data_IF_576151211900
#
_entry.id   IF_576151211900
#
_cell.length_a   1.000
_cell.length_b   1.000
_cell.length_c   1.000
_cell.angle_alpha   90.00
_cell.angle_beta   90.00
_cell.angle_gamma   90.00
#
_symmetry.space_group_name_H-M   'P 1'
#
loop_
_entity.id
_entity.type
_entity.pdbx_description
1 polymer ?
#
# COMPACT_ATOMS: atom_id res chain seq x y z
N UNK A 1 0.99 -10.66 -40.49
CA UNK A 1 0.24 -10.55 -39.52
C UNK A 1 0.00 -11.82 -38.79
N UNK A 2 -0.25 -11.47 -37.45
CA UNK A 2 -0.51 -12.76 -36.30
C UNK A 2 -1.52 -13.57 -36.86
N UNK A 3 -1.25 -15.08 -37.38
CA UNK A 3 -2.90 -15.78 -37.36
C UNK A 3 -3.68 -15.69 -36.38
N UNK A 4 -5.04 -15.89 -36.47
CA UNK A 4 -6.27 -15.41 -35.51
C UNK A 4 -5.67 -16.82 -34.52
N UNK A 5 -5.80 -18.02 -35.17
CA UNK A 5 -5.33 -19.34 -34.48
C UNK A 5 -4.15 -19.26 -33.36
N UNK A 6 -2.90 -18.31 -33.67
CA UNK A 6 -2.46 -18.26 -32.70
C UNK A 6 -2.01 -17.36 -31.36
N UNK A 7 -1.98 -18.77 -30.31
CA UNK A 7 -2.49 -18.17 -29.14
C UNK A 7 -0.66 -16.42 -28.81
N UNK A 8 -1.47 -16.02 -28.47
CA UNK A 8 -0.47 -14.36 -27.72
C UNK A 8 0.55 -14.77 -26.18
N UNK A 9 0.92 -14.37 -26.19
CA UNK A 9 1.62 -14.94 -24.91
C UNK A 9 0.82 -14.95 -23.59
N UNK A 10 0.20 -13.59 -23.24
CA UNK A 10 -0.69 -13.24 -22.20
C UNK A 10 -1.63 -14.46 -22.20
N UNK A 11 -1.98 -14.78 -23.39
CA UNK A 11 -2.62 -16.32 -23.09
C UNK A 11 -1.98 -17.61 -22.67
N UNK A 12 -0.95 -17.67 -22.87
CA UNK A 12 -0.19 -18.81 -22.27
C UNK A 12 0.52 -18.94 -21.14
N UNK A 13 1.19 -17.43 -20.64
CA UNK A 13 2.20 -17.42 -19.94
C UNK A 13 2.38 -15.87 -19.52
N UNK A 14 2.61 -15.70 -18.12
CA UNK A 14 2.90 -13.82 -17.73
C UNK A 14 3.82 -13.41 -16.69
N UNK A 15 4.54 -12.72 -16.91
CA UNK A 15 5.49 -12.49 -15.59
C UNK A 15 4.90 -11.74 -14.60
N UNK A 16 4.24 -12.14 -13.85
CA UNK A 16 3.23 -11.70 -13.47
C UNK A 16 3.94 -11.05 -11.68
N UNK A 17 4.63 -11.99 -11.21
CA UNK A 17 5.11 -11.45 -9.77
C UNK A 17 6.18 -10.19 -10.03
N UNK A 18 6.77 -9.85 -10.94
CA UNK A 18 7.60 -9.30 -11.63
C UNK A 18 7.08 -8.07 -12.08
N UNK A 19 6.00 -8.40 -12.50
CA UNK A 19 5.25 -6.83 -13.23
C UNK A 19 4.48 -6.61 -12.09
N UNK A 20 3.94 -6.87 -10.53
CA UNK A 20 3.11 -6.45 -9.78
C UNK A 20 4.63 -5.70 -8.68
N UNK A 21 5.78 -6.45 -8.57
CA UNK A 21 6.87 -6.11 -8.06
C UNK A 21 6.99 -4.24 -8.34
N UNK A 22 6.88 -4.08 -10.12
CA UNK A 22 6.88 -2.73 -10.78
C UNK A 22 5.76 -2.35 -10.28
N UNK A 23 4.87 -2.20 -10.36
CA UNK A 23 3.59 -1.72 -10.59
C UNK A 23 3.58 -1.17 -8.99
N UNK A 24 3.86 -2.06 -7.85
CA UNK A 24 3.69 -1.62 -7.03
C UNK A 24 4.65 -0.28 -6.08
N UNK A 25 6.06 -0.52 -7.11
CA UNK A 25 7.05 0.40 -6.71
C UNK A 25 6.84 1.38 -7.71
N UNK A 26 6.50 2.22 -8.59
CA UNK A 26 5.88 2.82 -9.40
C UNK A 26 4.68 3.75 -8.52
N UNK A 27 4.01 3.27 -7.49
CA UNK A 27 3.37 4.79 -6.62
C UNK A 27 4.47 5.42 -5.78
N UNK A 28 5.91 5.05 -5.23
CA UNK A 28 6.62 5.55 -4.86
C UNK A 28 7.58 6.84 -6.04
N UNK A 29 7.25 6.84 -7.30
CA UNK A 29 7.92 7.85 -8.31
C UNK A 29 7.45 8.88 -8.31
N UNK A 30 8.28 10.24 -8.28
CA UNK A 30 7.65 11.25 -7.72
C UNK A 30 8.19 12.36 -8.82
N UNK A 31 9.08 11.65 -9.71
CA UNK A 31 9.61 12.78 -11.06
C UNK A 31 9.26 12.15 -12.17
N UNK A 32 8.85 12.83 -13.31
CA UNK A 32 8.96 12.35 -14.46
C UNK A 32 7.57 11.09 -14.86
N UNK A 33 7.28 10.54 -13.71
CA UNK A 33 5.89 10.21 -13.55
C UNK A 33 4.37 10.26 -13.75
N UNK A 34 3.60 9.97 -15.17
CA UNK A 34 2.65 11.22 -15.39
C UNK A 34 1.38 11.39 -14.33
N UNK A 35 1.26 11.01 -13.36
CA UNK A 35 0.86 11.28 -11.57
C UNK A 35 0.76 12.18 -11.13
N UNK A 36 2.14 12.88 -11.48
CA UNK A 36 2.71 14.27 -10.95
C UNK A 36 2.13 15.35 -12.05
N UNK A 37 1.94 14.99 -12.57
CA UNK A 37 0.92 15.95 -13.93
C UNK A 37 -0.63 16.17 -13.63
N UNK A 38 -1.01 14.88 -13.22
CA UNK A 38 -2.43 14.77 -12.48
C UNK A 38 -2.64 13.92 -11.34
N UNK A 39 -3.35 13.62 -10.37
CA UNK A 39 -3.68 12.57 -9.73
C UNK A 39 -5.18 12.29 -9.89
N UNK A 40 -5.07 11.23 -10.54
CA UNK A 40 -6.37 10.34 -11.59
C UNK A 40 -6.74 9.08 -10.12
N UNK A 41 -7.83 9.14 -9.69
CA UNK A 41 -8.04 7.98 -8.68
C UNK A 41 -7.93 6.97 -8.87
N UNK A 42 -8.02 6.38 -10.10
CA UNK A 42 -7.87 4.93 -10.84
C UNK A 42 -7.37 4.99 -11.68
N UNK A 43 -5.53 5.30 -11.99
CA UNK A 43 -4.93 5.50 -12.78
C UNK A 43 -4.02 4.46 -12.53
N UNK A 44 -4.22 3.22 -13.93
CA UNK A 44 -3.22 2.14 -13.99
C UNK A 44 -2.06 2.07 -14.12
N UNK A 45 -1.21 1.20 -13.41
CA UNK A 45 0.64 1.20 -13.58
C UNK A 45 0.78 1.20 -15.04
N UNK A 46 1.54 2.01 -15.24
CA UNK A 46 2.50 2.04 -16.52
C UNK A 46 2.64 0.61 -16.67
N UNK A 47 3.77 0.27 -15.43
CA UNK A 47 4.39 -1.41 -15.69
C UNK A 47 3.24 -2.33 -16.41
N UNK A 48 2.10 -2.53 -15.55
CA UNK A 48 1.09 -3.19 -15.57
C UNK A 48 0.73 -3.40 -17.10
N UNK A 49 0.61 -2.22 -17.66
CA UNK A 49 -0.31 -1.79 -18.66
C UNK A 49 0.76 -2.16 -20.40
N UNK A 50 2.01 -1.58 -19.90
CA UNK A 50 3.19 -2.11 -20.99
C UNK A 50 3.60 -3.53 -20.90
N UNK A 51 3.56 -4.36 -19.97
CA UNK A 51 3.69 -5.75 -19.62
C UNK A 51 2.96 -6.11 -20.44
N UNK A 52 1.22 -5.97 -20.17
CA UNK A 52 0.13 -6.71 -20.58
C UNK A 52 0.00 -6.34 -22.27
N UNK A 53 0.47 -4.79 -22.92
CA UNK A 53 0.62 -4.67 -24.21
C UNK A 53 1.31 -5.47 -24.81
N UNK A 54 2.38 -5.82 -23.88
CA UNK A 54 3.32 -6.47 -24.89
C UNK A 54 3.28 -8.11 -24.89
N UNK A 55 2.62 -8.36 -23.85
CA UNK A 55 1.70 -9.83 -23.74
C UNK A 55 0.79 -9.97 -24.77
N UNK A 56 -0.20 -9.08 -25.46
CA UNK A 56 -1.17 -9.38 -26.20
C UNK A 56 -0.37 -9.33 -28.05
N UNK A 57 0.25 -7.90 -27.77
CA UNK A 57 0.48 -8.11 -29.13
C UNK A 57 1.90 -8.62 -29.68
N UNK A 58 2.22 -9.64 -29.04
CA UNK A 58 3.40 -10.46 -29.38
C UNK A 58 2.82 -12.10 -29.30
N UNK A 59 2.98 -12.95 -30.30
CA UNK A 59 2.76 -14.30 -30.17
C UNK A 59 3.20 -14.91 -29.88
N UNK A 60 3.07 -16.01 -29.21
CA UNK A 60 3.76 -17.22 -28.56
C UNK A 60 4.71 -17.88 -29.41
N UNK A 61 6.04 -18.28 -29.15
CA UNK A 61 6.81 -18.90 -30.49
C UNK A 61 6.44 -20.32 -30.20
N UNK A 62 6.03 -21.06 -29.49
CA UNK A 62 5.63 -22.39 -29.33
C UNK A 62 4.10 -22.64 -29.67
N UNK A 63 3.44 -21.32 -30.16
CA UNK A 63 2.43 -22.14 -30.44
C UNK A 63 2.46 -22.53 -32.50
N UNK A 64 1.71 -23.65 -33.12
CA UNK A 64 1.87 -24.16 -33.81
C UNK A 64 1.93 -22.58 -34.70
N UNK A 65 1.23 -22.04 -34.80
CA UNK A 65 0.27 -21.05 -35.94
C UNK A 65 1.39 -19.60 -35.67
N UNK A 66 2.16 -19.82 -34.77
CA UNK A 66 3.73 -19.00 -34.38
C UNK A 66 4.53 -18.43 -35.71
N UNK A 67 4.33 -17.46 -36.60
CA UNK A 67 4.71 -17.21 -37.85
C UNK A 67 6.47 -17.11 -37.68
N UNK A 68 7.48 -18.11 -39.01
CA UNK A 68 8.70 -17.91 -38.65
C UNK A 68 9.59 -16.69 -38.38
N UNK A 69 8.72 -15.96 -39.17
CA UNK A 69 9.38 -14.66 -39.63
C UNK A 69 9.68 -13.54 -38.31
N UNK A 70 8.46 -13.77 -37.64
CA UNK A 70 8.80 -13.36 -35.98
C UNK A 70 9.65 -13.94 -34.98
N UNK A 71 9.83 -15.14 -35.47
CA UNK A 71 10.83 -15.97 -34.40
C UNK A 71 11.90 -15.24 -34.31
N UNK A 72 12.78 -15.52 -36.11
CA UNK A 72 13.85 -15.08 -35.93
C UNK A 72 14.06 -13.44 -36.11
N UNK A 73 12.92 -12.64 -36.53
CA UNK A 73 13.32 -11.46 -36.11
C UNK A 73 13.29 -10.64 -34.62
N UNK A 74 12.32 -11.47 -33.37
CA UNK A 74 12.34 -11.34 -32.25
C UNK A 74 13.65 -11.75 -31.85
N UNK A 75 13.92 -12.85 -32.18
CA UNK A 75 15.34 -13.38 -31.85
C UNK A 75 16.43 -12.49 -31.96
N UNK A 76 16.41 -11.65 -33.24
CA UNK A 76 17.66 -10.70 -33.78
C UNK A 76 17.63 -9.85 -32.32
N UNK A 77 16.24 -9.02 -32.34
CA UNK A 77 15.49 -7.96 -31.77
C UNK A 77 16.02 -7.92 -30.34
N UNK A 78 16.02 -9.00 -29.32
CA UNK A 78 16.43 -9.37 -28.39
C UNK A 78 18.06 -9.17 -28.24
N UNK A 79 18.96 -9.80 -29.03
CA UNK A 79 20.32 -9.83 -29.03
C UNK A 79 20.71 -8.46 -29.52
N UNK A 80 20.30 -7.64 -30.35
CA UNK A 80 20.98 -6.14 -30.04
C UNK A 80 20.95 -5.25 -29.18
N UNK A 81 20.04 -5.84 -27.97
CA UNK A 81 20.87 -4.98 -26.45
C UNK A 81 21.87 -6.10 -26.32
N UNK A 82 22.79 -5.73 -25.67
CA UNK A 82 24.39 -5.66 -25.24
C UNK A 82 24.10 -6.28 -24.10
N UNK A 83 23.32 -5.94 -23.09
CA UNK A 83 22.94 -6.63 -21.57
C UNK A 83 22.23 -8.20 -21.82
N UNK A 84 21.83 -8.65 -23.31
CA UNK A 84 21.02 -9.45 -23.59
C UNK A 84 21.78 -10.48 -24.60
N UNK A 85 23.12 -10.04 -25.12
CA UNK A 85 23.53 -10.78 -26.00
C UNK A 85 24.92 -11.79 -25.55
N UNK A 86 24.84 -12.42 -24.97
CA UNK A 86 25.33 -13.37 -24.11
C UNK A 86 25.20 -15.04 -25.07
N UNK A 87 26.34 -15.42 -24.79
CA UNK A 87 26.54 -16.56 -25.26
C UNK A 87 25.20 -17.42 -24.93
N UNK A 88 25.09 -17.71 -23.86
CA UNK A 88 23.65 -18.60 -22.79
C UNK A 88 22.58 -17.78 -23.98
N UNK A 89 22.02 -16.68 -23.81
CA UNK A 89 21.20 -15.77 -24.68
C UNK A 89 21.00 -16.34 -25.86
N UNK A 90 22.06 -16.50 -26.78
CA UNK A 90 22.43 -16.98 -28.00
C UNK A 90 21.81 -18.29 -28.31
N UNK A 91 22.22 -19.09 -27.35
CA UNK A 91 21.91 -20.57 -27.30
C UNK A 91 20.12 -20.65 -26.95
N UNK A 92 19.70 -20.38 -25.94
CA UNK A 92 18.36 -20.01 -25.52
C UNK A 92 17.26 -19.51 -26.77
N UNK A 93 17.52 -18.71 -27.34
CA UNK A 93 16.68 -18.14 -28.18
C UNK A 93 16.97 -19.10 -29.38
N UNK A 94 17.74 -20.04 -30.11
CA UNK A 94 17.77 -20.99 -31.06
C UNK A 94 16.26 -21.92 -30.87
N UNK A 95 15.19 -22.10 -29.73
CA UNK A 95 14.62 -22.75 -29.45
C UNK A 95 13.20 -22.28 -29.59
N UNK A 96 11.83 -22.07 -29.65
CA UNK A 96 10.52 -21.90 -29.45
C UNK A 96 10.52 -21.60 -28.16
N UNK A 97 10.82 -22.99 -27.26
CA UNK A 97 10.64 -22.64 -25.55
C UNK A 97 11.23 -21.82 -24.97
N UNK A 98 12.55 -21.40 -25.26
CA UNK A 98 13.82 -20.66 -24.81
C UNK A 98 13.15 -19.38 -25.52
N UNK A 99 12.62 -18.76 -26.25
CA UNK A 99 12.47 -17.50 -27.33
C UNK A 99 11.51 -17.44 -26.15
N UNK A 100 10.43 -17.75 -26.29
CA UNK A 100 9.35 -17.80 -24.98
C UNK A 100 10.09 -17.04 -24.03
N UNK A 101 10.43 -17.65 -23.20
CA UNK A 101 11.32 -17.39 -22.05
C UNK A 101 11.69 -16.25 -22.13
N UNK A 102 12.55 -16.36 -23.18
CA UNK A 102 13.38 -14.91 -23.01
C UNK A 102 12.58 -13.73 -23.52
N UNK A 103 11.04 -13.88 -24.12
CA UNK A 103 10.08 -12.64 -24.53
C UNK A 103 9.49 -12.80 -23.03
N UNK A 104 9.18 -13.82 -22.36
CA UNK A 104 8.31 -13.03 -20.89
C UNK A 104 9.29 -12.75 -20.15
N UNK A 105 10.68 -12.74 -20.23
CA UNK A 105 11.72 -12.06 -19.55
C UNK A 105 11.91 -10.72 -19.99
N UNK A 106 11.94 -10.19 -20.99
CA UNK A 106 11.84 -8.91 -21.73
C UNK A 106 10.89 -8.39 -21.27
N UNK A 107 9.42 -9.08 -21.27
CA UNK A 107 8.10 -8.24 -20.52
C UNK A 107 8.27 -8.09 -19.06
N UNK A 108 9.13 -8.65 -18.29
CA UNK A 108 9.04 -8.43 -17.03
C UNK A 108 10.15 -7.28 -16.58
N UNK A 109 10.92 -7.44 -17.62
CA UNK A 109 11.97 -6.47 -17.53
C UNK A 109 11.79 -4.89 -18.04
N UNK A 110 10.60 -4.76 -19.13
CA UNK A 110 10.26 -3.35 -19.86
C UNK A 110 9.12 -3.14 -18.30
N UNK A 111 8.97 -3.84 -17.79
CA UNK A 111 7.58 -3.55 -16.61
C UNK A 111 8.41 -2.40 -15.53
N UNK A 112 9.63 -2.53 -15.56
CA UNK A 112 10.60 -1.27 -14.79
C UNK A 112 10.67 -0.01 -15.47
N UNK A 113 10.06 0.68 -14.76
CA UNK A 113 10.01 1.91 -14.83
C UNK A 113 11.78 2.87 -15.67
N UNK A 114 12.65 2.41 -15.01
CA UNK A 114 14.28 2.72 -15.23
C UNK A 114 14.45 2.45 -16.29
N UNK A 115 14.06 0.95 -16.36
CA UNK A 115 14.38 0.46 -18.35
C UNK A 115 13.44 0.80 -19.08
N UNK A 116 11.95 1.18 -18.81
CA UNK A 116 11.46 1.75 -19.82
C UNK A 116 11.71 3.06 -20.60
N UNK A 117 12.54 4.08 -19.40
CA UNK A 117 12.89 5.05 -20.07
C UNK A 117 14.16 4.92 -20.45
N UNK A 118 14.82 3.84 -21.29
CA UNK A 118 15.79 3.50 -21.73
C UNK A 118 15.61 3.83 -23.46
N UNK A 119 16.04 4.45 -24.19
CA UNK A 119 15.21 4.41 -25.74
C UNK A 119 15.90 3.18 -26.64
N UNK A 120 17.28 2.81 -26.01
CA UNK A 120 17.47 1.51 -26.78
C UNK A 120 16.65 0.45 -26.52
N UNK A 121 15.82 0.09 -24.71
CA UNK A 121 15.07 -0.83 -24.68
C UNK A 121 13.60 -0.60 -25.39
N UNK A 122 13.12 0.40 -25.19
CA UNK A 122 11.91 0.81 -26.20
C UNK A 122 11.87 0.62 -27.81
N UNK A 123 13.17 0.95 -28.11
CA UNK A 123 13.29 0.22 -29.58
C UNK A 123 13.51 -1.14 -29.99
N UNK A 124 14.25 -1.74 -28.95
CA UNK A 124 13.42 -3.56 -28.91
C UNK A 124 12.18 -3.43 -28.92
N UNK A 125 11.37 -3.02 -27.81
CA UNK A 125 9.82 -3.56 -27.65
C UNK A 125 9.23 -3.28 -29.06
N UNK A 126 9.64 -1.74 -29.70
CA UNK A 126 8.98 -1.66 -31.01
C UNK A 126 9.69 -2.43 -32.10
N UNK A 127 10.66 -2.81 -31.92
CA UNK A 127 11.07 -3.99 -33.30
C UNK A 127 10.23 -4.89 -33.00
N UNK A 128 9.85 -5.71 -31.88
CA UNK A 128 9.42 -6.74 -31.42
C UNK A 128 7.82 -6.48 -32.01
N UNK A 129 7.04 -5.89 -31.55
CA UNK A 129 5.76 -5.43 -32.27
C UNK A 129 5.57 -4.95 -33.53
N UNK A 130 6.55 -4.75 -34.56
CA UNK A 130 7.24 -4.70 -36.09
C UNK A 130 7.01 -5.50 -36.44
N UNK A 131 7.92 -6.58 -35.74
CA UNK A 131 7.87 -8.06 -35.99
C UNK A 131 6.94 -8.80 -36.18
N UNK A 132 5.76 -8.52 -34.90
CA UNK A 132 4.58 -9.34 -34.90
C UNK A 132 3.24 -8.98 -35.78
N UNK A 133 4.02 -7.18 -36.24
CA UNK A 133 2.39 -6.68 -37.23
C UNK A 133 3.40 -6.17 -38.03
N UNK A 134 3.74 -6.95 -39.17
CA UNK A 134 4.71 -6.31 -40.53
C UNK A 134 3.78 -5.74 -41.07
N UNK A 135 2.68 -6.18 -41.37
CA UNK A 135 1.67 -5.04 -42.70
C UNK A 135 1.26 -4.06 -41.96
N UNK A 136 0.89 -3.97 -41.03
CA UNK A 136 0.39 -2.81 -40.69
C UNK A 136 0.51 -2.29 -39.14
N UNK A 137 -0.04 -1.08 -38.72
CA UNK A 137 0.69 -0.51 -37.20
C UNK A 137 -0.59 -0.74 -36.60
N UNK A 138 -0.59 -1.81 -35.35
CA UNK A 138 -1.65 -2.23 -34.25
C UNK A 138 -2.34 -0.92 -33.62
N UNK A 139 -3.38 -1.21 -33.90
CA UNK A 139 -4.56 -0.09 -33.11
C UNK A 139 -5.07 -0.97 -31.86
N UNK A 140 -4.57 0.34 -30.62
CA UNK A 140 -4.98 -0.04 -29.22
C UNK A 140 -6.14 0.81 -29.01
N UNK A 141 -7.44 0.58 -28.58
CA UNK A 141 -8.46 1.35 -28.29
C UNK A 141 -8.68 0.94 -26.95
N UNK A 142 -8.62 2.25 -25.96
CA UNK A 142 -9.04 2.02 -24.53
C UNK A 142 -10.24 2.85 -24.30
N UNK A 143 -11.59 2.63 -24.37
CA UNK A 143 -13.05 3.43 -24.68
C UNK A 143 -13.02 4.06 -22.93
N UNK A 144 -12.33 3.81 -21.87
CA UNK A 144 -12.08 4.01 -20.63
C UNK A 144 -11.07 4.34 -19.66
N UNK A 145 -10.15 5.19 -20.53
CA UNK A 145 -8.90 5.76 -20.94
C UNK A 145 -8.24 6.47 -19.19
N UNK A 146 -9.31 7.06 -18.70
CA UNK A 146 -9.11 7.89 -17.44
C UNK A 146 -7.86 8.29 -17.37
N UNK A 147 -6.71 8.09 -16.44
CA UNK A 147 -5.29 8.66 -16.67
C UNK A 147 -4.50 8.67 -17.99
N UNK A 148 -4.86 7.76 -19.06
CA UNK A 148 -4.53 7.61 -19.79
C UNK A 148 -3.15 6.46 -19.88
N UNK A 149 -2.99 5.53 -18.99
CA UNK A 149 -1.72 4.48 -19.03
C UNK A 149 -1.49 3.63 -20.32
N UNK A 150 -2.48 3.20 -20.91
CA UNK A 150 -2.71 2.46 -21.60
C UNK A 150 -2.52 3.14 -23.25
N UNK A 151 -3.79 3.91 -23.25
CA UNK A 151 -2.84 4.61 -24.46
C UNK A 151 -1.29 5.23 -25.01
N UNK A 152 -0.82 5.67 -23.10
CA UNK A 152 0.64 6.38 -23.15
C UNK A 152 1.24 5.35 -23.70
N UNK A 153 1.55 4.15 -22.87
CA UNK A 153 1.96 2.64 -23.26
C UNK A 153 1.90 2.51 -24.37
N UNK A 154 0.67 2.30 -25.37
CA UNK A 154 0.56 1.98 -26.62
C UNK A 154 1.46 2.45 -27.45
N UNK A 155 1.18 4.17 -27.82
CA UNK A 155 2.07 5.18 -28.30
C UNK A 155 3.24 4.75 -27.93
N UNK A 156 3.88 4.74 -26.98
CA UNK A 156 5.57 4.10 -26.69
C UNK A 156 6.03 3.12 -27.04
N UNK A 157 5.39 1.89 -27.17
CA UNK A 157 5.12 0.70 -27.93
C UNK A 157 5.41 0.67 -29.73
N UNK A 158 5.04 1.96 -30.25
CA UNK A 158 4.79 2.38 -31.61
C UNK A 158 3.74 1.82 -32.21
N UNK A 159 2.64 1.79 -31.51
CA UNK A 159 0.93 1.46 -31.60
C UNK A 159 0.56 2.80 -32.46
N UNK A 160 -0.55 3.16 -32.85
CA UNK A 160 -1.43 3.80 -32.71
C UNK A 160 -2.41 3.55 -31.48
N UNK A 161 -2.95 4.90 -31.01
CA UNK A 161 -3.80 4.37 -30.10
C UNK A 161 -5.18 5.73 -30.41
N UNK A 162 -6.41 4.85 -30.06
CA UNK A 162 -7.04 5.05 -29.53
C UNK A 162 -8.21 5.09 -28.19
N UNK A 163 -8.54 6.42 -27.45
CA UNK A 163 -8.35 6.92 -26.39
C UNK A 163 -9.88 7.87 -25.75
N UNK A 164 -10.37 7.33 -25.54
CA UNK A 164 -11.57 7.89 -24.79
C UNK A 164 -12.19 7.86 -23.46
N UNK A 165 -12.91 8.49 -23.10
CA UNK A 165 -13.73 8.40 -21.55
C UNK A 165 -14.84 9.71 -21.69
N UNK A 166 -15.63 10.02 -20.45
CA UNK A 166 -16.67 10.62 -20.71
C UNK A 166 -16.51 11.67 -19.63
N UNK A 167 -15.29 11.60 -18.99
CA UNK A 167 -14.99 12.68 -17.53
C UNK A 167 -14.41 13.77 -18.17
N UNK A 168 -14.65 14.74 -18.03
CA UNK A 168 -13.74 16.15 -18.94
C UNK A 168 -12.49 16.09 -18.60
N UNK A 169 -12.08 15.97 -17.02
CA UNK A 169 -11.18 16.03 -16.55
C UNK A 169 -10.21 14.77 -17.04
N UNK A 170 -10.58 13.63 -17.35
CA UNK A 170 -9.73 12.40 -18.35
C UNK A 170 -9.84 12.87 -19.31
N UNK A 171 -10.82 13.44 -20.23
CA UNK A 171 -9.96 13.97 -21.65
C UNK A 171 -9.05 15.17 -21.85
N UNK A 172 -8.89 15.72 -20.73
CA UNK A 172 -7.95 16.85 -20.68
C UNK A 172 -6.43 16.29 -20.46
N UNK A 173 -6.63 15.28 -19.29
CA UNK A 173 -5.76 14.68 -18.95
C UNK A 173 -4.94 13.89 -20.46
N UNK A 174 -5.45 13.18 -21.26
CA UNK A 174 -5.26 12.54 -22.20
C UNK A 174 -4.87 13.28 -23.12
N UNK A 175 -5.64 14.65 -23.43
CA UNK A 175 -4.93 15.63 -24.67
C UNK A 175 -3.72 15.79 -24.39
N UNK A 176 -3.30 17.02 -22.77
CA UNK A 176 -2.07 17.16 -22.48
C UNK A 176 -1.35 15.88 -22.65
N UNK A 177 -1.76 14.77 -22.34
CA UNK A 177 -0.56 13.97 -21.96
C UNK A 177 0.19 13.17 -23.41
N UNK A 178 -0.82 12.96 -24.54
CA UNK A 178 -0.71 12.24 -25.29
C UNK A 178 -0.70 13.03 -26.79
N UNK A 179 -1.01 14.41 -26.64
CA UNK A 179 -1.28 15.22 -27.54
C UNK A 179 -0.15 16.47 -27.46
N UNK A 180 -0.28 17.70 -26.20
CA UNK A 180 0.05 18.45 -26.65
C UNK A 180 1.62 18.74 -26.17
N UNK A 181 1.84 17.78 -24.51
CA UNK A 181 3.29 17.25 -24.49
C UNK A 181 4.09 16.72 -25.44
N UNK A 182 3.66 15.78 -26.59
CA UNK A 182 4.77 14.77 -27.60
C UNK A 182 5.11 16.86 -28.58
N UNK A 183 3.73 17.35 -29.12
CA UNK A 183 4.20 18.28 -29.79
C UNK A 183 4.17 19.32 -29.59
N UNK A 184 4.63 19.90 -28.25
CA UNK A 184 5.47 21.25 -27.62
C UNK A 184 6.23 21.04 -27.06
N UNK A 185 6.92 19.62 -26.24
CA UNK A 185 7.93 20.09 -25.62
C UNK A 185 8.27 20.73 -24.23
N UNK A 186 9.26 20.52 -24.34
CA UNK A 186 9.71 21.54 -23.11
C UNK A 186 9.22 23.16 -22.66
N UNK A 187 8.50 23.79 -24.59
CA UNK A 187 8.16 24.91 -24.54
C UNK A 187 6.99 24.87 -23.64
N UNK A 188 6.04 24.38 -23.55
CA UNK A 188 4.71 24.35 -23.25
C UNK A 188 4.74 24.25 -21.69
N UNK A 189 6.00 23.48 -21.05
CA UNK A 189 6.34 23.59 -19.28
C UNK A 189 6.63 25.06 -19.13
N UNK A 190 7.58 25.98 -20.07
CA UNK A 190 7.72 27.12 -19.36
C UNK A 190 6.29 28.02 -19.54
N UNK A 191 5.63 28.24 -20.52
CA UNK A 191 4.14 28.40 -20.71
C UNK A 191 3.49 28.61 -19.63
N UNK A 192 3.41 27.24 -19.30
CA UNK A 192 2.82 26.42 -17.97
C UNK A 192 3.20 27.58 -16.91
N UNK A 193 4.33 27.50 -16.26
CA UNK A 193 4.97 28.28 -15.32
C UNK A 193 5.00 29.63 -15.46
N UNK A 194 4.56 30.17 -16.51
CA UNK A 194 4.70 32.02 -16.90
C UNK A 194 2.99 31.91 -16.10
N UNK A 195 2.05 31.21 -17.32
CA UNK A 195 0.55 31.35 -16.77
C UNK A 195 0.31 30.88 -15.25
N UNK A 196 0.63 30.07 -14.80
CA UNK A 196 0.74 30.03 -13.34
C UNK A 196 1.67 30.95 -12.52
N UNK A 197 2.54 31.73 -12.56
CA UNK A 197 2.51 32.54 -12.25
C UNK A 197 1.63 33.88 -11.89
N UNK A 198 1.23 34.46 -13.44
CA UNK A 198 0.41 35.37 -13.01
C UNK A 198 -0.80 34.72 -12.60
N UNK A 199 -1.35 33.73 -12.82
CA UNK A 199 -2.62 32.93 -11.72
C UNK A 199 -2.44 33.26 -10.55
N UNK A 200 -1.43 32.70 -9.93
CA UNK A 200 -0.32 33.26 -9.22
C UNK A 200 -0.96 34.31 -8.01
N UNK A 201 -0.35 35.44 -8.94
CA UNK A 201 -0.30 36.89 -8.51
C UNK A 201 -1.88 37.64 -8.53
N UNK A 202 -2.86 36.62 -9.57
CA UNK A 202 -4.19 37.18 -9.03
C UNK A 202 -4.59 36.56 -7.93
N UNK A 203 -4.42 35.29 -7.75
CA UNK A 203 -5.10 34.83 -6.60
C UNK A 203 -4.78 35.45 -5.35
N UNK A 204 -3.21 35.45 -5.15
CA UNK A 204 -2.85 36.29 -4.39
C UNK A 204 -3.25 37.72 -3.64
N UNK A 205 -3.36 37.74 -4.51
CA UNK A 205 -4.37 40.19 -4.40
C UNK A 205 -5.39 39.13 -4.05
N UNK A 206 -6.91 38.60 -4.90
CA UNK A 206 -7.87 37.78 -3.96
C UNK A 206 -7.92 37.79 -3.05
N UNK A 207 -7.43 36.62 -2.36
CA UNK A 207 -7.51 36.18 -1.51
C UNK A 207 -6.95 36.80 -0.58
N UNK A 208 -6.04 38.02 -0.43
CA UNK A 208 -5.41 38.55 0.59
C UNK A 208 -6.28 39.05 1.80
N UNK A 209 -7.50 39.38 1.69
CA UNK A 209 -8.52 39.64 2.64
C UNK A 209 -8.98 38.50 3.90
N UNK A 210 -9.06 37.11 2.74
CA UNK A 210 -9.32 36.04 3.32
C UNK A 210 -8.35 35.36 4.21
N UNK A 211 -6.71 35.86 3.76
CA UNK A 211 -5.58 34.48 4.06
C UNK A 211 -4.48 35.63 4.37
N UNK A 212 -4.69 36.63 5.26
CA UNK A 212 -3.65 37.81 5.54
C UNK A 212 -2.46 36.80 6.12
N UNK A 213 -0.91 37.77 6.05
CA UNK A 213 0.02 37.38 6.43
C UNK A 213 0.03 37.26 8.00
N UNK A 214 0.99 37.12 8.72
CA UNK A 214 1.08 37.41 9.84
C UNK A 214 1.66 38.83 10.44
N UNK A 215 1.48 39.36 11.51
CA UNK A 215 2.12 40.50 11.81
C UNK A 215 3.47 40.52 11.73
N UNK A 216 4.14 39.43 11.65
CA UNK A 216 5.62 39.54 11.19
C UNK A 216 6.01 39.57 9.73
N UNK A 217 5.11 39.49 9.20
CA UNK A 217 5.16 38.82 7.32
C UNK A 217 5.24 37.83 6.58
N UNK A 218 5.20 36.56 7.87
CA UNK A 218 5.05 35.53 7.63
C UNK A 218 3.74 35.34 6.94
N UNK A 219 4.03 33.95 5.97
CA UNK A 219 2.83 33.58 4.75
C UNK A 219 2.06 32.18 6.36
N UNK A 220 0.65 32.18 6.71
CA UNK A 220 0.63 31.37 7.36
C UNK A 220 -0.04 30.21 5.92
N UNK A 221 0.89 28.66 6.21
CA UNK A 221 0.46 27.86 5.40
C UNK A 221 -0.09 26.65 5.58
N UNK A 222 -0.96 26.99 6.66
CA UNK A 222 -2.10 26.08 7.13
C UNK A 222 -2.71 26.40 8.52
N UNK A 223 -4.22 26.86 8.41
CA UNK A 223 -4.99 26.90 9.49
C UNK A 223 -5.57 25.60 10.27
N UNK A 224 -5.47 25.50 11.43
CA UNK A 224 -5.67 24.33 12.39
C UNK A 224 -6.87 24.76 13.06
N UNK A 225 -8.00 24.23 13.14
CA UNK A 225 -9.16 24.25 13.98
C UNK A 225 -9.60 23.15 14.61
N UNK A 226 -10.22 23.19 16.14
CA UNK A 226 -10.42 21.93 16.78
C UNK A 226 -11.53 22.57 17.52
N UNK A 227 -12.94 21.72 17.31
CA UNK A 227 -13.44 21.49 18.46
C UNK A 227 -12.75 21.61 19.73
N UNK A 228 -13.90 22.50 20.83
CA UNK A 228 -13.06 22.43 22.16
C UNK A 228 -14.55 21.61 22.93
N UNK A 229 -13.96 21.21 24.23
CA UNK A 229 -15.04 20.56 25.03
C UNK A 229 -14.67 21.20 26.67
N UNK A 230 -15.46 22.01 27.40
CA UNK A 230 -15.02 22.17 28.83
C UNK A 230 -14.81 20.48 29.78
N UNK A 231 -14.03 20.69 30.80
CA UNK A 231 -13.77 20.00 31.61
C UNK A 231 -14.87 19.57 32.90
N UNK A 232 -15.34 19.19 32.55
CA UNK A 232 -16.40 18.56 33.42
C UNK A 232 -15.54 18.53 35.11
N UNK A 233 -14.83 18.33 35.69
CA UNK A 233 -13.94 18.17 36.70
C UNK A 233 -14.70 19.30 37.69
N UNK A 234 -15.31 19.44 38.92
CA UNK A 234 -15.32 20.34 39.84
C UNK A 234 -14.18 21.86 39.64
N UNK A 235 -14.98 22.63 39.74
CA UNK A 235 -13.84 23.91 39.71
C UNK A 235 -12.69 23.90 39.09
N UNK A 236 -12.71 23.17 37.76
CA UNK A 236 -11.44 22.91 36.65
C UNK A 236 -11.84 23.81 35.21
N UNK A 237 -12.87 23.81 34.79
CA UNK A 237 -13.77 24.45 33.45
C UNK A 237 -12.82 24.96 32.30
N UNK A 238 -11.83 23.82 32.60
CA UNK A 238 -10.63 24.29 31.26
C UNK A 238 -11.70 24.02 30.05
N UNK A 239 -10.92 24.62 28.92
CA UNK A 239 -11.06 24.12 27.28
C UNK A 239 -9.91 23.27 26.98
N UNK A 240 -10.82 22.45 26.47
CA UNK A 240 -9.83 21.12 25.85
C UNK A 240 -10.09 20.81 24.18
N UNK A 241 -9.42 21.18 23.64
CA UNK A 241 -9.11 20.73 22.00
C UNK A 241 -9.73 19.58 21.50
N UNK A 242 -10.34 19.21 21.20
CA UNK A 242 -10.44 17.72 20.17
C UNK A 242 -10.14 17.86 18.95
N UNK A 243 -8.42 17.50 19.06
CA UNK A 243 -7.70 16.88 18.22
C UNK A 243 -6.71 14.97 17.94
N UNK A 244 -7.37 14.81 17.18
CA UNK A 244 -6.68 13.21 17.20
C UNK A 244 -5.20 13.46 17.11
N UNK A 245 -4.72 14.13 16.93
CA UNK A 245 -3.05 14.15 16.70
C UNK A 245 -2.44 15.76 17.32
N UNK A 246 -1.70 16.08 18.55
CA UNK A 246 -1.03 17.21 18.12
C UNK A 246 0.50 17.57 17.38
N UNK A 247 0.72 16.18 17.37
CA UNK A 247 2.11 16.04 16.26
C UNK A 247 2.02 17.05 14.54
N UNK A 248 2.65 17.93 14.54
CA UNK A 248 2.26 18.49 13.30
C UNK A 248 4.07 17.97 12.43
N UNK A 249 5.22 17.49 12.83
CA UNK A 249 5.67 16.86 12.69
C UNK A 249 6.56 15.61 13.33
N UNK A 250 6.55 14.19 12.91
CA UNK A 250 7.45 13.06 13.49
C UNK A 250 8.69 12.58 12.99
N UNK A 251 9.36 13.47 11.67
CA UNK A 251 10.27 13.38 11.39
C UNK A 251 11.60 12.93 12.32
N UNK A 252 12.23 11.88 12.49
CA UNK A 252 13.63 12.30 13.73
C UNK A 252 13.95 13.32 14.06
N UNK A 253 14.48 14.22 12.91
CA UNK A 253 15.31 15.27 12.74
C UNK A 253 14.35 16.93 12.93
N UNK A 254 13.40 16.56 13.05
CA UNK A 254 12.21 17.75 12.77
C UNK A 254 10.99 17.16 13.65
N UNK A 255 11.09 16.87 14.72
CA UNK A 255 10.01 16.32 15.80
C UNK A 255 9.38 17.78 15.69
N UNK A 256 7.96 18.41 15.84
CA UNK A 256 7.18 19.67 15.90
C UNK A 256 5.93 18.91 16.50
N UNK A 257 5.31 19.37 17.52
CA UNK A 257 4.18 19.09 17.68
C UNK A 257 3.68 20.79 18.62
N UNK A 258 2.17 21.15 18.50
CA UNK A 258 1.55 22.28 19.39
C UNK A 258 1.42 21.21 20.45
N UNK A 259 1.82 22.52 21.35
CA UNK A 259 1.86 23.30 22.36
C UNK A 259 0.31 23.58 23.14
N UNK A 260 -0.59 23.37 23.44
CA UNK A 260 -2.01 23.95 23.92
C UNK A 260 -1.66 24.53 25.53
N UNK A 261 -2.08 25.61 25.58
CA UNK A 261 -1.92 26.12 27.43
C UNK A 261 -3.69 26.34 27.56
N UNK A 262 -4.01 25.32 28.81
CA UNK A 262 -4.93 25.68 29.70
C UNK A 262 -5.04 26.90 30.51
N UNK A 263 -5.92 27.53 29.82
CA UNK A 263 -6.40 28.97 30.82
C UNK A 263 -7.42 28.77 31.88
N UNK A 264 -7.10 28.72 33.20
CA UNK A 264 -8.26 28.59 33.86
C UNK A 264 -8.65 29.87 34.21
N UNK A 265 -10.41 30.25 34.14
CA UNK A 265 -11.16 31.20 34.82
C UNK A 265 -10.58 31.74 36.23
N UNK A 266 -10.31 32.86 36.55
CA UNK A 266 -9.92 33.06 37.91
C UNK A 266 -10.99 32.92 38.82
N UNK A 267 -10.55 31.82 40.19
CA UNK A 267 -11.64 31.33 41.03
C UNK A 267 -12.31 32.74 42.03
N UNK A 268 -13.61 32.90 41.96
CA UNK A 268 -14.09 33.77 42.68
C UNK A 268 -14.22 33.61 44.34
N UNK A 269 -12.83 33.36 44.88
CA UNK A 269 -12.45 33.39 46.17
C UNK A 269 -11.32 33.81 46.35
N UNK A 270 -11.21 35.19 47.68
CA UNK A 270 -9.74 35.33 47.59
C UNK A 270 -9.70 34.01 49.34
N UNK A 271 -8.35 33.70 49.06
CA UNK A 271 -7.78 32.79 50.31
C UNK A 271 -6.51 32.70 49.71
N UNK A 272 -5.62 32.85 50.41
CA UNK A 272 -3.84 32.56 49.79
C UNK A 272 -4.18 31.08 51.09
N UNK A 273 -2.57 30.26 49.81
CA UNK A 273 -1.89 29.78 50.65
C UNK A 273 -1.94 28.58 51.79
N UNK A 274 -2.12 27.25 51.50
CA UNK A 274 -1.27 26.01 52.46
C UNK A 274 -1.90 24.79 51.87
N UNK A 275 -1.70 24.08 51.44
CA UNK A 275 -1.62 22.80 51.21
C UNK A 275 -1.09 22.36 49.62
N UNK A 276 0.58 22.26 49.65
CA UNK A 276 1.02 21.50 48.98
C UNK A 276 0.46 19.88 49.02
N UNK A 277 0.28 19.16 48.37
CA UNK A 277 -0.43 18.28 48.23
C UNK A 277 0.49 17.45 46.80
N UNK A 278 1.26 16.37 46.79
CA UNK A 278 2.28 15.90 45.30
C UNK A 278 1.97 15.39 44.40
N UNK A 279 2.61 15.34 43.44
CA UNK A 279 2.55 14.41 42.22
C UNK A 279 2.08 13.11 42.65
N UNK A 280 1.34 12.66 42.16
CA UNK A 280 0.98 11.23 42.06
C UNK A 280 2.12 10.41 40.94
N UNK A 281 3.30 10.31 41.66
CA UNK A 281 4.17 9.49 41.14
C UNK A 281 3.67 7.85 41.68
N UNK A 282 2.71 7.53 40.50
CA UNK A 282 2.81 6.17 40.77
C UNK A 282 2.89 5.11 39.59
N UNK A 283 4.12 4.79 39.48
CA UNK A 283 4.84 3.77 38.99
C UNK A 283 3.81 2.55 39.87
N UNK A 284 2.64 1.93 39.29
CA UNK A 284 1.91 1.17 39.77
C UNK A 284 3.25 -0.16 38.70
N UNK A 285 3.65 -0.61 40.76
CA UNK A 285 4.26 -2.33 40.48
C UNK A 285 3.42 -3.05 40.96
N UNK A 286 2.52 -3.63 39.94
CA UNK A 286 1.45 -4.71 39.79
C UNK A 286 2.18 -6.29 40.15
N UNK A 287 2.18 -6.49 41.56
CA UNK A 287 2.64 -7.73 42.27
C UNK A 287 1.86 -8.38 41.25
N UNK A 288 2.63 -9.61 40.13
CA UNK A 288 2.00 -10.31 39.55
C UNK A 288 2.72 -11.83 39.45
N UNK A 289 2.67 -12.57 40.55
CA UNK A 289 3.69 -13.75 40.58
C UNK A 289 3.90 -14.12 39.52
N UNK A 290 5.29 -14.48 39.82
CA UNK A 290 6.87 -14.81 39.25
C UNK A 290 6.39 -16.71 39.01
N UNK A 291 6.26 -17.35 37.59
CA UNK A 291 6.34 -18.39 37.51
C UNK A 291 7.24 -18.19 36.48
N UNK A 292 8.82 -18.78 36.33
CA UNK A 292 9.41 -18.49 35.09
C UNK A 292 9.63 -18.96 34.24
N UNK A 293 9.17 -17.72 33.30
CA UNK A 293 8.90 -17.96 31.99
C UNK A 293 10.29 -17.11 31.15
N UNK A 294 11.37 -17.82 31.18
CA UNK A 294 12.71 -16.77 30.77
C UNK A 294 11.97 -16.65 29.21
N UNK A 295 11.77 -15.90 28.56
CA UNK A 295 11.68 -15.62 26.67
C UNK A 295 13.20 -15.21 26.34
N UNK A 296 13.78 -15.78 25.37
CA UNK A 296 15.27 -14.76 25.11
C UNK A 296 14.97 -13.74 24.67
N UNK A 297 16.08 -13.12 25.01
CA UNK A 297 15.68 -11.51 24.65
C UNK A 297 15.33 -11.27 23.76
N UNK A 298 15.95 -12.07 22.29
CA UNK A 298 15.65 -11.79 20.99
C UNK A 298 14.52 -11.81 20.52
N UNK A 299 13.44 -12.28 21.41
CA UNK A 299 12.29 -12.91 20.76
C UNK A 299 11.69 -11.62 20.94
N UNK A 300 12.27 -10.70 22.43
CA UNK A 300 11.23 -9.37 23.07
C UNK A 300 11.85 -8.14 22.18
N UNK A 301 13.04 -8.46 21.70
CA UNK A 301 13.76 -7.51 20.78
C UNK A 301 12.94 -7.13 19.20
N UNK A 302 12.41 -8.44 18.93
CA UNK A 302 11.84 -8.48 17.57
C UNK A 302 10.50 -7.99 17.75
N UNK A 303 9.90 -8.25 18.75
CA UNK A 303 8.33 -7.53 19.34
C UNK A 303 8.68 -6.42 19.31
N UNK A 304 9.35 -6.20 19.59
CA UNK A 304 9.65 -4.49 19.90
C UNK A 304 10.08 -3.93 18.52
N UNK A 305 10.61 -4.65 17.98
CA UNK A 305 11.28 -3.71 16.24
C UNK A 305 9.60 -3.92 15.09
N UNK A 306 8.72 -5.31 15.69
CA UNK A 306 7.45 -4.95 15.21
C UNK A 306 6.42 -4.18 15.35
N UNK A 307 6.45 -3.27 16.50
CA UNK A 307 5.90 -2.18 17.24
C UNK A 307 6.21 -0.79 16.61
N UNK A 308 7.38 -1.02 16.19
CA UNK A 308 8.22 0.32 15.16
C UNK A 308 7.70 0.24 13.83
N UNK A 309 7.21 -0.67 13.00
CA UNK A 309 7.08 -1.31 11.87
C UNK A 309 6.10 -1.32 11.34
N UNK A 310 5.03 -1.00 12.03
CA UNK A 310 3.54 -1.77 11.83
C UNK A 310 2.87 -1.31 10.54
N UNK A 311 2.57 -2.36 9.96
CA UNK A 311 1.48 -1.89 8.54
C UNK A 311 0.66 -1.13 8.61
N UNK A 312 -0.38 -0.05 7.83
CA UNK A 312 -1.30 0.77 7.75
C UNK A 312 -2.39 -0.11 8.39
N UNK A 313 -2.68 -1.62 7.88
CA UNK A 313 -3.61 -2.35 8.93
C UNK A 313 -3.53 -2.74 10.36
N UNK A 314 -2.13 -2.86 10.93
CA UNK A 314 -1.94 -3.19 12.13
C UNK A 314 -2.43 -1.79 12.83
N UNK A 315 -1.74 -1.17 12.12
CA UNK A 315 -1.94 0.56 13.03
C UNK A 315 -3.77 0.87 12.72
N UNK A 316 -4.13 0.88 12.05
CA UNK A 316 -5.71 0.89 12.08
C UNK A 316 -6.14 -0.12 12.95
N UNK A 317 -5.87 -1.56 13.02
CA UNK A 317 -6.34 -2.28 14.28
C UNK A 317 -6.17 -1.82 15.53
N UNK A 318 -4.74 -1.85 15.56
CA UNK A 318 -4.00 -1.08 17.09
C UNK A 318 -5.18 0.06 17.82
N UNK A 319 -5.80 0.97 16.92
CA UNK A 319 -6.32 2.21 16.90
C UNK A 319 -7.72 2.11 17.38
N UNK A 320 -8.24 0.75 17.06
CA UNK A 320 -9.93 0.52 17.24
C UNK A 320 -9.52 -0.62 18.42
N UNK A 321 -8.25 -1.75 18.52
CA UNK A 321 -8.20 -2.49 19.60
C UNK A 321 -7.79 -1.65 21.14
N UNK A 322 -7.07 -0.92 21.24
CA UNK A 322 -6.30 -0.25 22.37
C UNK A 322 -7.36 0.21 23.48
N UNK A 323 -6.85 0.41 24.37
CA UNK A 323 -7.34 1.23 25.61
C UNK A 323 -9.30 0.76 26.21
N UNK A 324 -8.99 -0.48 25.52
CA UNK A 324 -10.50 -1.29 25.92
C UNK A 324 -11.07 -1.00 25.45
N UNK A 325 -11.36 -0.34 23.62
CA UNK A 325 -12.23 0.53 23.42
C UNK A 325 -13.30 -0.75 22.42
N UNK A 326 -13.12 -2.00 22.64
CA UNK A 326 -13.84 -3.36 21.89
C UNK A 326 -14.08 -4.26 22.89
N UNK A 327 -15.66 -3.72 23.25
CA UNK A 327 -16.62 -4.84 24.09
C UNK A 327 -15.55 -4.59 25.79
N UNK A 328 -14.83 -3.69 25.86
CA UNK A 328 -14.39 -3.59 27.66
C UNK A 328 -12.68 -4.14 27.58
N UNK A 329 -12.42 -5.02 26.41
CA UNK A 329 -11.36 -6.14 26.34
C UNK A 329 -10.15 -5.83 26.33
N UNK A 330 -9.14 -6.28 26.99
CA UNK A 330 -8.05 -5.78 27.21
C UNK A 330 -6.90 -6.26 25.79
N UNK A 331 -7.06 -5.58 24.64
CA UNK A 331 -5.61 -6.12 23.92
C UNK A 331 -4.32 -5.58 23.58
N UNK A 332 -3.38 -6.78 23.43
CA UNK A 332 -1.86 -6.37 23.39
C UNK A 332 -1.59 -6.47 22.12
N UNK A 333 -0.60 -6.16 21.66
CA UNK A 333 -0.36 -5.97 20.12
C UNK A 333 1.34 -6.73 19.89
N UNK A 334 1.58 -7.35 18.70
CA UNK A 334 2.70 -7.82 18.88
C UNK A 334 3.21 -8.66 19.95
N UNK A 335 2.68 -9.72 20.46
CA UNK A 335 2.79 -10.43 21.76
C UNK A 335 3.42 -11.44 21.35
N UNK A 336 4.36 -11.54 22.00
CA UNK A 336 4.95 -12.89 22.08
C UNK A 336 4.45 -14.22 22.48
N UNK A 337 4.31 -15.56 21.73
CA UNK A 337 3.57 -16.65 21.92
C UNK A 337 4.60 -18.01 21.40
N UNK A 338 5.01 -18.07 22.37
CA UNK A 338 6.83 -18.60 21.39
C UNK A 338 6.40 -20.03 21.24
N UNK A 339 6.68 -20.70 19.88
CA UNK A 339 7.31 -19.82 18.83
C UNK A 339 6.92 -19.02 18.27
N UNK A 340 5.86 -18.41 18.42
CA UNK A 340 5.47 -17.13 17.34
C UNK A 340 5.18 -15.89 18.13
N UNK A 341 5.13 -14.63 17.43
CA UNK A 341 4.45 -13.33 17.76
C UNK A 341 3.37 -13.07 16.87
N UNK A 342 2.65 -12.85 17.79
CA UNK A 342 1.01 -12.79 16.79
C UNK A 342 0.93 -11.27 17.05
N UNK A 343 -0.19 -11.07 15.95
CA UNK A 343 -0.29 -9.34 15.63
C UNK A 343 -1.21 -8.58 16.91
N UNK A 344 -2.03 -9.40 17.34
CA UNK A 344 -3.11 -8.82 18.52
C UNK A 344 -3.18 -10.20 19.34
N UNK A 345 -3.16 -10.10 21.00
CA UNK A 345 -3.38 -10.78 21.56
C UNK A 345 -4.86 -10.37 22.93
N UNK A 346 -5.94 -10.79 23.06
CA UNK A 346 -6.36 -10.61 24.71
C UNK A 346 -6.56 -11.89 25.28
N UNK A 347 -5.81 -11.77 26.21
CA UNK A 347 -5.93 -12.65 27.06
C UNK A 347 -7.28 -12.98 27.87
N UNK A 348 -8.10 -11.97 28.37
CA UNK A 348 -9.01 -12.41 28.80
C UNK A 348 -10.19 -13.00 28.01
N UNK A 349 -10.23 -13.46 26.43
CA UNK A 349 -11.13 -14.02 25.77
C UNK A 349 -10.24 -15.23 24.92
N UNK A 350 -9.02 -15.46 25.82
CA UNK A 350 -8.06 -16.55 24.66
C UNK A 350 -8.03 -16.26 23.13
N UNK A 351 -8.13 -14.90 23.05
CA UNK A 351 -8.68 -14.80 21.30
C UNK A 351 -7.13 -14.28 20.74
N UNK A 352 -6.42 -14.82 19.43
CA UNK A 352 -5.03 -14.04 18.72
C UNK A 352 -6.22 -13.55 17.55
N UNK A 353 -5.48 -12.39 17.15
CA UNK A 353 -6.50 -11.89 15.86
C UNK A 353 -4.53 -11.69 15.00
N UNK A 354 -5.01 -12.14 13.55
CA UNK A 354 -3.60 -11.87 12.68
C UNK A 354 -4.25 -10.89 11.64
N UNK A 355 -3.07 -10.25 10.90
CA UNK A 355 -3.40 -9.18 9.97
C UNK A 355 -2.28 -9.90 8.97
N UNK A 356 -3.10 -10.66 7.65
CA UNK A 356 -2.53 -11.20 6.31
C UNK A 356 -2.39 -10.46 5.25
N UNK A 357 -1.11 -9.99 4.60
CA UNK A 357 -0.86 -8.91 3.70
C UNK A 357 -0.94 -9.97 2.15
N UNK A 358 -1.01 -11.36 2.29
CA UNK A 358 -1.48 -11.87 0.94
C UNK A 358 -0.70 -13.17 1.11
N UNK A 359 -0.83 -14.56 0.55
CA UNK A 359 -0.48 -15.99 0.54
C UNK A 359 0.36 -16.46 -1.01
N UNK A 360 1.33 -16.65 -1.16
CA UNK A 360 2.06 -17.94 -1.97
C UNK A 360 1.60 -18.80 -1.01
N UNK A 361 1.57 -20.23 -1.84
CA UNK A 361 1.27 -21.69 -1.96
C UNK A 361 1.61 -22.81 -0.83
N UNK A 362 2.89 -22.05 -0.27
CA UNK A 362 3.81 -22.63 0.77
C UNK A 362 3.72 -21.58 2.41
N UNK A 363 3.09 -20.74 1.85
CA UNK A 363 3.00 -20.32 3.41
C UNK A 363 1.65 -20.50 3.82
N UNK A 364 0.54 -21.20 3.25
CA UNK A 364 -0.77 -22.13 3.85
C UNK A 364 -0.25 -22.97 4.21
N UNK A 365 0.50 -23.92 3.73
CA UNK A 365 0.94 -25.07 4.78
C UNK A 365 1.13 -24.77 6.28
N UNK A 366 2.63 -23.38 6.29
CA UNK A 366 3.05 -23.34 7.40
C UNK A 366 2.41 -22.94 8.20
N UNK A 367 1.25 -21.76 7.79
CA UNK A 367 0.20 -21.46 8.69
C UNK A 367 -0.97 -21.88 8.89
N UNK A 368 -1.34 -23.70 8.86
CA UNK A 368 -2.21 -24.06 8.97
C UNK A 368 -1.61 -24.89 10.49
N UNK A 369 -0.19 -25.23 10.45
CA UNK A 369 0.22 -25.68 11.41
C UNK A 369 0.33 -24.87 12.44
N UNK A 370 0.75 -23.72 12.17
CA UNK A 370 0.89 -22.41 13.21
C UNK A 370 -0.48 -22.60 13.32
N UNK A 371 -1.47 -22.54 13.21
CA UNK A 371 -3.27 -22.09 13.71
C UNK A 371 -3.22 -23.11 14.98
N UNK A 372 -3.08 -24.19 14.02
CA UNK A 372 -3.38 -25.60 14.88
C UNK A 372 -2.24 -25.64 16.81
N UNK A 373 -1.48 -25.49 16.13
CA UNK A 373 -0.38 -25.07 17.67
C UNK A 373 -0.66 -24.40 18.19
N UNK A 374 -1.92 -23.26 17.82
CA UNK A 374 -2.10 -22.14 18.69
C UNK A 374 -3.63 -22.82 19.64
N UNK A 375 -4.42 -23.49 18.71
CA UNK A 375 -5.44 -23.82 18.77
C UNK A 375 -5.09 -25.13 19.86
N UNK A 376 -4.05 -25.58 19.85
CA UNK A 376 -4.17 -26.98 20.56
C UNK A 376 -3.65 -26.27 22.11
N UNK A 377 -3.27 -24.69 22.51
CA UNK A 377 -3.10 -24.14 23.57
C UNK A 377 -4.63 -23.58 24.10
N UNK A 378 -5.52 -23.95 23.40
CA UNK A 378 -6.94 -23.62 23.65
C UNK A 378 -6.83 -21.99 23.13
N UNK A 379 -5.96 -21.61 22.51
CA UNK A 379 -6.00 -20.15 21.80
C UNK A 379 -7.12 -20.41 20.58
N UNK A 380 -7.94 -19.31 20.30
CA UNK A 380 -8.95 -19.09 19.04
C UNK A 380 -8.18 -17.89 18.23
N UNK A 381 -8.18 -18.21 16.77
CA UNK A 381 -7.04 -17.64 16.23
C UNK A 381 -8.22 -17.06 15.33
N UNK A 382 -8.45 -15.48 14.91
CA UNK A 382 -9.12 -15.07 13.94
C UNK A 382 -8.22 -14.17 12.53
N UNK A 383 -8.31 -14.52 11.69
CA UNK A 383 -7.43 -13.92 10.51
C UNK A 383 -8.00 -13.26 9.47
N UNK A 384 -7.58 -11.64 9.29
CA UNK A 384 -7.91 -11.03 8.17
C UNK A 384 -7.49 -10.54 7.28
N UNK A 385 -7.58 -10.57 6.42
CA UNK A 385 -6.63 -9.67 4.96
C UNK A 385 -6.45 -8.18 5.69
N UNK A 386 -5.37 -7.50 5.32
CA UNK A 386 -5.03 -6.16 5.42
C UNK A 386 -6.36 -5.51 4.37
N UNK A 387 -6.46 -6.31 3.55
CA UNK A 387 -7.47 -4.81 2.32
C UNK A 387 -8.64 -5.18 3.36
N UNK A 388 -9.64 -6.20 4.04
CA UNK A 388 -10.63 -6.18 5.20
C UNK A 388 -10.47 -5.08 5.68
N UNK A 389 -9.17 -5.18 6.48
CA UNK A 389 -9.18 -4.79 7.76
C UNK A 389 -9.22 -2.74 7.26
N UNK A 390 -9.07 -2.74 6.21
CA UNK A 390 -8.62 -1.46 5.83
C UNK A 390 -10.11 -0.73 4.95
N UNK A 391 -10.76 -1.50 4.36
CA UNK A 391 -12.43 -1.60 3.32
C UNK A 391 -13.48 -1.61 4.10
N UNK A 392 -13.17 -2.57 4.90
CA UNK A 392 -14.26 -3.95 5.45
C UNK A 392 -14.17 -3.65 7.64
N UNK A 393 -13.97 -2.42 7.66
CA UNK A 393 -13.35 -2.41 9.09
C UNK A 393 -14.86 -2.75 9.82
N UNK A 394 -15.77 -2.43 9.48
CA UNK A 394 -17.46 -2.49 10.32
C UNK A 394 -17.49 -4.16 10.62
N UNK A 395 -17.28 -5.33 9.50
CA UNK A 395 -17.58 -6.36 9.46
C UNK A 395 -16.55 -7.18 10.09
N UNK A 396 -14.96 -6.57 9.88
CA UNK A 396 -14.04 -7.42 10.79
C UNK A 396 -14.16 -6.97 12.10
N UNK A 397 -14.81 -5.68 13.13
CA UNK A 397 -15.05 -5.51 14.38
C UNK A 397 -16.35 -6.33 14.99
N UNK A 398 -17.18 -6.33 14.03
CA UNK A 398 -18.18 -7.29 14.12
C UNK A 398 -18.14 -8.54 14.32
N UNK A 399 -17.44 -9.29 13.72
CA UNK A 399 -16.65 -10.83 14.03
C UNK A 399 -15.70 -10.80 14.92
N UNK A 400 -14.99 -9.87 15.37
CA UNK A 400 -14.00 -9.91 16.43
C UNK A 400 -15.17 -9.83 17.69
N UNK A 401 -16.05 -9.52 17.59
CA UNK A 401 -16.89 -8.46 19.05
C UNK A 401 -17.98 -9.71 18.97
N UNK A 402 -18.42 -10.62 17.84
CA UNK A 402 -19.21 -11.94 18.34
C UNK A 402 -18.25 -12.86 18.48
N UNK A 403 -17.11 -13.20 18.40
CA UNK A 403 -16.17 -14.04 18.98
C UNK A 403 -16.01 -13.82 20.68
N UNK A 404 -15.82 -12.37 21.01
CA UNK A 404 -15.35 -12.01 22.51
C UNK A 404 -16.79 -12.16 23.35
N UNK A 405 -18.16 -12.31 22.80
CA UNK A 405 -19.16 -13.03 23.26
C UNK A 405 -20.00 -14.51 23.21
N UNK A 406 -18.96 -14.84 22.70
CA UNK A 406 -19.73 -16.49 22.66
C UNK A 406 -19.00 -16.78 23.56
N UNK A 407 -19.96 -17.96 24.42
CA UNK A 407 -19.76 -18.93 25.76
C UNK A 407 -18.88 -19.43 25.58
N UNK A 408 -17.96 -19.79 26.04
CA UNK A 408 -16.97 -21.37 26.21
C UNK A 408 -17.44 -22.21 26.03
N UNK A 409 -17.22 -23.38 25.32
CA UNK A 409 -18.01 -24.84 26.05
C UNK A 409 -17.30 -25.22 27.12
N UNK A 410 -18.39 -25.62 28.00
CA UNK A 410 -18.28 -25.89 29.33
C UNK A 410 -17.81 -27.04 29.21
N UNK A 411 -16.47 -27.60 29.87
CA UNK A 411 -15.53 -28.60 29.99
C UNK A 411 -16.67 -29.56 30.98
N UNK A 412 -16.60 -30.69 30.44
CA UNK A 412 -17.01 -31.70 31.24
C UNK A 412 -16.08 -32.39 33.05
N UNK A 413 -17.00 -31.52 34.18
CA UNK A 413 -16.16 -32.07 34.85
C UNK A 413 -15.36 -33.62 35.16
N UNK A 414 -14.39 -33.91 35.49
CA UNK A 414 -14.39 -35.60 35.67
C UNK A 414 -15.26 -36.09 36.51
N UNK A 415 -15.08 -37.32 36.31
CA UNK A 415 -16.34 -38.16 36.85
C UNK A 415 -15.21 -38.58 38.28
N UNK A 416 -15.64 -38.25 39.14
CA UNK A 416 -14.60 -38.57 40.49
C UNK A 416 -14.88 -40.88 40.96
N UNK A 417 -13.61 -40.60 40.75
CA UNK A 417 -13.42 -42.54 41.30
C UNK A 417 -13.51 -41.97 42.67
N UNK A 418 -14.13 -42.42 43.19
CA UNK A 418 -14.23 -42.51 45.17
C UNK A 418 -14.85 -43.90 45.11
N UNK A 419 -14.13 -45.18 45.12
CA UNK A 419 -14.67 -46.11 45.88
C UNK A 419 -14.35 -45.57 47.45
N UNK A 420 -15.21 -45.62 48.08
CA UNK A 420 -15.21 -46.09 49.51
C UNK A 420 -15.75 -47.79 49.81
N UNK A 421 -14.96 -48.49 50.60
CA UNK A 421 -15.23 -50.16 50.63
C UNK A 421 -16.78 -50.45 51.17
N UNK A 422 -17.22 -51.43 50.34
CA UNK A 422 -18.25 -52.39 51.37
C UNK A 422 -19.06 -51.81 53.06
N UNK A 423 -19.99 -51.48 53.06
CA UNK A 423 -20.86 -52.22 53.33
C UNK A 423 -22.14 -52.35 52.90
#
# INVERSE_FOLDING_TARGET
MIPKECKRLAEVDFPIAVVSKHAAREKSIRHGHPSTLHLWWARRPLASCRAMLLGLLLPDPCDPHCPPEFKERAARALLETPAWNTPRMNEQVKSDAGLRQALLKFIGEAANWDVANNPRYIGVARELVRAAHPDETPLVVDPFAGGGSIPLEALRLGCEAFASDLNPVACLILKVMLEDIPRHGPALAEELRKAGGEIKVAAEKELAAFYPKDPDGATPIAYLWARTVKCESPNCGAEIPLMRSFWLCKKPNRKRALRYRVVKAPSPSGRDALTSNPSPSGRGQGEGHHGPSVLPNEHLEFARSLRRHQTDAETRMWHLLRDRRLAGRKFRRQHPIPPYIVDFYCHEASLVIEIDGGQHLQQRRYDEVRTKRLEERSLKVLRFWANEVMQHTETVLESIWRELHSPSPSIPLPEGEGRVPDV
#
